data_IF_838673466544
#
_entry.id   IF_838673466544
#
_cell.length_a   1.000
_cell.length_b   1.000
_cell.length_c   1.000
_cell.angle_alpha   90.00
_cell.angle_beta   90.00
_cell.angle_gamma   90.00
#
_symmetry.space_group_name_H-M   'P 1'
#
loop_
_entity.id
_entity.type
_entity.pdbx_description
1 polymer ?
#
# COMPACT_ATOMS: atom_id res chain seq x y z
N UNK A 1 3.49 14.62 -32.70
CA UNK A 1 4.03 13.06 -31.78
C UNK A 1 3.35 12.50 -31.34
N UNK A 2 3.00 11.29 -32.02
CA UNK A 2 1.84 10.02 -31.55
C UNK A 2 2.49 9.02 -31.12
N UNK A 3 1.90 8.27 -29.67
CA UNK A 3 2.09 7.16 -29.50
C UNK A 3 3.66 6.43 -29.11
N UNK A 4 4.21 6.21 -28.06
CA UNK A 4 4.69 4.87 -27.61
C UNK A 4 4.05 4.22 -26.10
N UNK A 5 2.83 3.20 -26.41
CA UNK A 5 2.56 2.34 -25.53
C UNK A 5 3.39 1.07 -25.77
N UNK A 6 3.77 0.63 -24.98
CA UNK A 6 4.07 -0.63 -23.96
C UNK A 6 5.25 -1.89 -25.16
N UNK A 7 5.93 -2.05 -24.36
CA UNK A 7 7.06 -3.61 -24.34
C UNK A 7 8.30 -3.27 -23.90
N UNK A 8 8.85 -3.28 -22.54
CA UNK A 8 9.04 -4.48 -22.48
C UNK A 8 8.63 -5.75 -21.48
N UNK A 9 8.35 -6.84 -21.61
CA UNK A 9 8.28 -7.61 -20.35
C UNK A 9 9.46 -8.62 -20.80
N UNK A 10 10.38 -9.03 -19.15
CA UNK A 10 11.01 -10.34 -19.15
C UNK A 10 12.63 -9.62 -19.68
N UNK A 11 13.52 -9.56 -18.41
CA UNK A 11 14.46 -10.21 -17.97
C UNK A 11 15.39 -9.86 -16.80
N UNK A 12 14.98 -8.73 -16.32
CA UNK A 12 15.56 -8.39 -14.95
C UNK A 12 14.70 -8.70 -13.61
N UNK A 13 14.69 -9.95 -13.55
CA UNK A 13 14.33 -10.57 -12.09
C UNK A 13 15.67 -11.67 -11.65
N UNK A 14 15.66 -11.10 -10.70
CA UNK A 14 16.76 -11.35 -9.42
C UNK A 14 18.25 -10.85 -9.41
N UNK A 15 18.42 -10.73 -8.38
CA UNK A 15 20.02 -10.02 -7.92
C UNK A 15 19.84 -8.28 -8.00
N UNK A 16 19.87 -7.54 -7.23
CA UNK A 16 20.03 -6.58 -6.54
C UNK A 16 19.14 -6.16 -5.16
N UNK A 17 19.58 -6.18 -4.25
CA UNK A 17 18.93 -5.74 -2.75
C UNK A 17 17.61 -6.05 -2.13
N UNK A 18 18.15 -6.23 -1.34
CA UNK A 18 17.19 -6.25 -0.14
C UNK A 18 15.81 -6.52 0.22
N UNK A 19 14.95 -7.33 0.64
CA UNK A 19 13.59 -7.35 0.78
C UNK A 19 12.50 -6.44 1.02
N UNK A 20 12.46 -5.69 -0.13
CA UNK A 20 11.41 -4.76 0.25
C UNK A 20 10.73 -5.49 -1.31
N UNK A 21 10.42 -6.63 -1.79
CA UNK A 21 9.80 -6.78 -3.31
C UNK A 21 8.43 -5.55 -3.73
N UNK A 22 8.81 -4.88 -4.51
CA UNK A 22 8.26 -4.38 -5.35
C UNK A 22 6.81 -4.06 -5.27
N UNK A 23 5.74 -3.34 -4.68
CA UNK A 23 4.92 -3.25 -4.94
C UNK A 23 4.64 -2.10 -5.45
N UNK A 24 3.80 -2.18 -6.90
CA UNK A 24 3.60 -1.50 -8.22
C UNK A 24 2.55 -0.22 -7.44
N UNK A 25 2.85 1.33 -6.93
CA UNK A 25 2.32 1.91 -6.66
C UNK A 25 1.77 2.16 -8.52
N UNK A 26 0.76 2.12 -8.78
CA UNK A 26 0.06 2.69 -10.32
C UNK A 26 -0.44 3.41 -10.59
N UNK A 27 -0.64 4.40 -10.99
CA UNK A 27 -1.81 5.71 -10.81
C UNK A 27 -1.79 6.42 -9.62
N UNK A 28 -0.94 6.02 -8.85
CA UNK A 28 -1.57 6.19 -7.14
C UNK A 28 -2.49 5.16 -6.65
N UNK A 29 -2.52 4.09 -7.19
CA UNK A 29 -3.32 2.44 -6.84
C UNK A 29 -1.74 1.96 -6.27
N UNK A 30 -1.85 1.78 -4.70
CA UNK A 30 -0.79 0.69 -3.92
C UNK A 30 -1.50 -0.63 -3.95
N UNK A 31 -0.98 -1.76 -4.17
CA UNK A 31 -2.04 -2.82 -4.22
C UNK A 31 -1.00 -4.06 -3.13
N UNK A 32 -1.11 -4.37 -1.86
CA UNK A 32 -0.54 -5.13 -1.41
C UNK A 32 -0.46 -6.53 -1.78
N UNK A 33 0.98 -7.17 -2.14
CA UNK A 33 0.89 -8.33 -2.04
C UNK A 33 0.22 -9.79 -1.86
N UNK A 34 -0.70 -10.19 -2.29
CA UNK A 34 -0.74 -11.59 -1.60
C UNK A 34 0.14 -12.10 -1.18
N UNK A 35 -0.69 -12.99 0.09
CA UNK A 35 -0.27 -13.73 1.21
C UNK A 35 0.99 -13.11 1.96
N UNK A 36 1.22 -11.26 1.96
CA UNK A 36 1.74 -10.45 2.65
C UNK A 36 0.75 -10.98 4.26
N UNK A 37 0.94 -10.89 5.04
CA UNK A 37 0.01 -10.95 6.52
C UNK A 37 0.57 -10.01 7.78
N UNK A 38 1.53 -8.88 7.16
CA UNK A 38 1.83 -8.14 8.10
C UNK A 38 1.89 -6.71 6.82
N UNK A 39 1.45 -5.55 7.50
CA UNK A 39 2.11 -3.98 6.71
C UNK A 39 2.90 -3.60 7.57
N UNK A 40 3.87 -3.81 7.34
CA UNK A 40 5.11 -3.57 8.67
C UNK A 40 5.30 -1.67 8.84
N UNK A 41 5.86 -1.96 9.80
CA UNK A 41 6.46 -0.43 10.63
C UNK A 41 7.28 0.51 9.51
N UNK A 42 6.37 1.83 9.34
CA UNK A 42 6.84 3.06 8.31
C UNK A 42 6.82 2.53 6.89
N UNK A 43 6.19 0.99 6.37
CA UNK A 43 6.24 0.65 5.13
C UNK A 43 6.13 1.79 3.94
N UNK A 44 5.18 2.60 4.09
CA UNK A 44 5.05 3.45 3.03
C UNK A 44 5.29 5.12 3.92
N UNK A 45 5.94 5.11 4.97
CA UNK A 45 5.81 5.95 5.45
C UNK A 45 6.30 7.21 4.59
N UNK A 46 5.41 8.49 4.78
CA UNK A 46 5.77 9.42 3.75
C UNK A 46 5.25 9.67 2.43
N UNK A 47 4.54 8.33 1.72
CA UNK A 47 4.30 8.40 0.62
C UNK A 47 3.37 9.23 -0.14
N UNK A 48 3.73 9.79 -0.79
CA UNK A 48 3.14 11.04 -1.35
C UNK A 48 2.24 10.57 -3.13
N UNK A 49 2.80 9.30 -3.49
CA UNK A 49 2.39 8.98 -4.62
C UNK A 49 0.87 8.11 -4.81
N UNK A 50 0.60 7.39 -3.20
CA UNK A 50 -0.65 6.44 -2.82
C UNK A 50 -1.58 7.77 -3.05
N UNK A 51 -2.82 7.14 -3.70
CA UNK A 51 -4.04 7.73 -3.44
C UNK A 51 -5.08 6.65 -2.81
N UNK A 52 -4.75 5.36 -3.60
CA UNK A 52 -5.44 4.33 -2.52
C UNK A 52 -4.98 2.86 -2.63
N UNK A 53 -5.28 2.46 -1.32
CA UNK A 53 -4.73 1.03 -0.94
C UNK A 53 -5.77 0.09 -1.40
N UNK A 54 -5.56 -1.00 -1.74
CA UNK A 54 -6.11 -2.54 -1.73
C UNK A 54 -5.23 -3.25 -0.99
N UNK A 55 -6.03 -3.37 0.54
CA UNK A 55 -5.01 -4.51 1.63
C UNK A 55 -5.87 -5.89 1.05
N UNK A 56 -5.37 -7.30 0.68
CA UNK A 56 -5.92 -8.34 0.88
C UNK A 56 -6.25 -8.98 2.02
N UNK A 57 -6.74 -10.05 1.99
CA UNK A 57 -7.29 -10.55 3.55
C UNK A 57 -6.58 -11.43 3.96
N UNK A 58 -5.23 -11.51 3.22
CA UNK A 58 -4.44 -12.36 3.95
C UNK A 58 -3.43 -11.54 5.45
N UNK A 59 -3.94 -10.11 5.03
CA UNK A 59 -3.03 -9.02 6.02
C UNK A 59 -3.82 -9.26 7.24
N UNK A 60 -3.34 -9.90 8.41
CA UNK A 60 -3.44 -9.43 9.92
C UNK A 60 -3.56 -8.33 10.54
N UNK A 61 -2.12 -7.72 10.20
CA UNK A 61 -1.26 -6.56 11.02
C UNK A 61 -0.98 -5.40 9.87
N UNK A 62 -1.63 -4.13 10.57
CA UNK A 62 -1.13 -2.97 9.94
C UNK A 62 -0.03 -2.38 11.04
N UNK A 63 0.86 -2.25 10.90
CA UNK A 63 2.08 -1.65 11.59
C UNK A 63 2.32 -0.62 12.32
N UNK A 64 2.84 -0.04 13.07
CA UNK A 64 3.08 1.36 13.63
C UNK A 64 3.21 2.48 12.63
N UNK A 65 2.87 3.70 12.24
CA UNK A 65 3.29 4.55 11.52
C UNK A 65 2.87 4.02 9.72
N UNK A 66 2.73 3.00 9.62
CA UNK A 66 2.72 2.25 7.92
C UNK A 66 2.54 2.90 7.18
N UNK A 67 1.37 4.07 7.18
CA UNK A 67 1.24 4.96 6.31
C UNK A 67 0.81 6.25 6.67
N UNK A 68 1.72 6.79 7.62
CA UNK A 68 1.90 8.03 8.26
C UNK A 68 2.51 8.74 7.06
N UNK A 69 1.51 10.34 7.24
CA UNK A 69 1.86 11.08 6.35
C UNK A 69 2.07 10.90 4.91
N UNK A 70 0.69 9.70 4.14
CA UNK A 70 0.49 9.37 3.20
C UNK A 70 -0.72 10.49 2.56
N UNK A 71 0.45 12.37 2.64
CA UNK A 71 -1.02 13.09 2.55
C UNK A 71 -1.88 12.95 1.17
N UNK A 72 -1.65 12.02 -0.02
CA UNK A 72 -2.37 12.00 -0.74
C UNK A 72 -3.53 11.05 -1.33
N UNK A 73 -3.16 10.26 0.29
CA UNK A 73 -4.17 8.74 0.44
C UNK A 73 -5.56 9.47 0.56
N UNK A 74 -6.48 8.80 -0.47
CA UNK A 74 -8.25 9.61 -0.34
C UNK A 74 -8.69 8.19 0.24
N UNK A 75 -8.30 6.76 0.17
CA UNK A 75 -9.34 5.84 -0.15
C UNK A 75 -8.43 4.50 0.22
N UNK A 76 -9.09 4.08 1.57
CA UNK A 76 -8.74 2.44 1.66
C UNK A 76 -9.80 1.71 2.63
N UNK A 77 -9.86 0.31 2.20
CA UNK A 77 -10.49 -0.78 2.52
C UNK A 77 -9.56 -1.11 3.06
N UNK A 78 -9.95 -1.32 4.56
CA UNK A 78 -9.48 -2.28 5.87
C UNK A 78 -10.64 -3.65 5.82
N UNK A 79 -9.93 -4.80 5.39
CA UNK A 79 -10.37 -6.19 5.02
C UNK A 79 -10.50 -6.37 6.70
N UNK A 80 -11.89 -7.28 6.91
CA UNK A 80 -12.05 -7.52 8.19
C UNK A 80 -10.77 -8.88 8.72
N UNK A 81 -10.13 -9.50 8.01
CA UNK A 81 -9.37 -10.28 8.21
C UNK A 81 -7.95 -9.85 9.25
N UNK A 82 -7.96 -7.86 8.96
CA UNK A 82 -7.25 -7.23 9.93
C UNK A 82 -7.46 -7.20 11.25
N UNK A 83 -6.50 -7.55 12.32
CA UNK A 83 -7.07 -7.92 13.69
C UNK A 83 -6.62 -6.80 14.76
N UNK A 84 -5.14 -6.29 13.98
CA UNK A 84 -4.43 -4.80 14.56
C UNK A 84 -3.51 -4.01 13.50
N UNK A 85 -4.22 -3.17 14.50
CA UNK A 85 -3.86 -1.59 13.86
C UNK A 85 -2.51 -0.58 14.56
N UNK A 86 -1.83 -0.69 14.51
CA UNK A 86 -0.57 0.08 14.80
C UNK A 86 -0.80 1.56 15.14
N UNK A 87 -0.30 2.42 16.49
CA UNK A 87 -0.16 4.12 16.82
C UNK A 87 0.26 4.53 15.13
N UNK A 88 -0.31 5.32 15.10
CA UNK A 88 -0.02 6.18 13.90
C UNK A 88 -0.32 5.68 12.63
N UNK A 89 -0.65 4.24 12.46
CA UNK A 89 -0.46 3.87 10.90
C UNK A 89 -1.20 4.78 9.95
N UNK A 90 -2.21 5.73 9.75
CA UNK A 90 -2.70 6.73 9.22
C UNK A 90 -2.56 7.96 9.69
N UNK A 91 -1.61 8.42 10.62
CA UNK A 91 -1.43 10.30 11.05
C UNK A 91 -1.10 10.95 9.96
N UNK A 92 -1.16 12.10 9.57
CA UNK A 92 -0.95 13.25 8.88
C UNK A 92 -1.58 12.40 7.59
N UNK A 93 -2.23 11.42 7.07
CA UNK A 93 -3.08 11.38 6.01
C UNK A 93 -4.09 12.30 5.70
N UNK A 94 -3.57 13.71 5.29
CA UNK A 94 -4.74 14.95 5.32
C UNK A 94 -5.74 14.58 4.26
N UNK A 95 -5.31 13.95 3.53
CA UNK A 95 -6.73 13.37 2.23
C UNK A 95 -7.55 12.51 2.65
N UNK A 96 -7.27 11.72 3.40
CA UNK A 96 -8.21 10.74 3.89
C UNK A 96 -9.42 10.53 4.16
N UNK A 97 -10.60 10.77 3.29
CA UNK A 97 -11.69 11.00 3.72
C UNK A 97 -12.87 10.08 4.09
N UNK A 98 -12.51 8.61 3.50
CA UNK A 98 -12.91 7.74 3.62
C UNK A 98 -12.32 6.16 4.15
N UNK A 99 -12.86 5.46 5.00
CA UNK A 99 -12.24 4.21 5.19
C UNK A 99 -13.29 3.26 5.68
N UNK A 100 -13.08 2.19 4.60
CA UNK A 100 -14.44 1.16 4.48
C UNK A 100 -13.70 0.43 5.33
N UNK A 101 -14.62 -0.34 6.90
CA UNK A 101 -14.36 -1.17 7.11
C UNK A 101 -15.65 -2.31 7.03
N UNK A 102 -15.37 -3.39 6.15
CA UNK A 102 -16.90 -4.34 6.45
C UNK A 102 -17.50 -4.87 7.82
N UNK A 103 -18.77 -4.66 7.78
CA UNK A 103 -19.28 -4.78 8.45
C UNK A 103 -19.17 -6.66 8.72
N UNK A 104 -19.17 -7.11 10.06
CA UNK A 104 -19.16 -8.69 10.60
C UNK A 104 -19.60 -9.85 10.67
#
# INVERSE_FOLDING_TARGET
>A
MKSAKTLFLSVAFALIAAASFTQTIRNGVLTIANGTTEIKYREYYGNTEIKKVIIPSSVKTIGNSAFNGCENLTEITIPSSVTSIGKWAFEQCSNLTEITIPSS
#
